data_IF_118308504796
#
_entry.id   IF_118308504796
#
_cell.length_a   1.000
_cell.length_b   1.000
_cell.length_c   1.000
_cell.angle_alpha   90.00
_cell.angle_beta   90.00
_cell.angle_gamma   90.00
#
_symmetry.space_group_name_H-M   'P 1'
#
loop_
_entity.id
_entity.type
_entity.pdbx_description
1 polymer ?
#
# COMPACT_ATOMS: atom_id res chain seq x y z
N UNK A 1 -2.68 -14.79 -16.50
CA UNK A 1 -2.98 -16.54 -16.22
C UNK A 1 -1.88 -17.18 -15.18
N UNK A 2 -0.93 -16.03 -14.90
CA UNK A 2 0.04 -16.55 -13.54
C UNK A 2 -0.59 -15.87 -12.29
N UNK A 3 -1.57 -14.56 -12.65
CA UNK A 3 -2.14 -13.37 -11.76
C UNK A 3 -3.57 -14.69 -11.10
N UNK A 4 -4.15 -15.20 -11.82
CA UNK A 4 -5.80 -15.81 -11.16
C UNK A 4 -4.81 -17.01 -10.55
N UNK A 5 -3.91 -17.97 -11.28
CA UNK A 5 -3.71 -18.78 -10.59
C UNK A 5 -3.05 -18.86 -8.99
N UNK A 6 -2.11 -17.57 -8.85
CA UNK A 6 -1.67 -17.43 -7.97
C UNK A 6 -2.69 -16.89 -6.75
N UNK A 7 -3.67 -16.36 -6.57
CA UNK A 7 -4.84 -16.07 -6.13
C UNK A 7 -5.32 -17.11 -5.69
N UNK A 8 -5.74 -17.97 -6.86
CA UNK A 8 -6.71 -19.22 -6.34
C UNK A 8 -5.87 -20.18 -5.39
N UNK A 9 -4.27 -20.55 -5.40
CA UNK A 9 -3.49 -20.65 -4.68
C UNK A 9 -3.61 -19.85 -3.10
N UNK A 10 -3.43 -18.97 -3.71
CA UNK A 10 -3.49 -18.02 -2.41
C UNK A 10 -5.05 -18.54 -1.45
N UNK A 11 -6.00 -18.29 -1.77
CA UNK A 11 -7.60 -18.62 -0.88
C UNK A 11 -7.35 -19.71 -1.14
N UNK A 12 -6.62 -20.88 -1.92
CA UNK A 12 -6.58 -22.23 -1.37
C UNK A 12 -5.72 -22.70 0.38
N UNK A 13 -4.86 -22.07 0.59
CA UNK A 13 -4.25 -21.87 1.20
C UNK A 13 -4.71 -21.18 2.54
N UNK A 14 -5.64 -19.83 2.53
CA UNK A 14 -6.36 -19.58 3.62
C UNK A 14 -7.32 -20.09 4.37
N UNK A 15 -8.19 -21.23 3.36
CA UNK A 15 -8.90 -22.24 3.43
C UNK A 15 -8.84 -23.19 4.08
N UNK A 16 -7.34 -23.65 3.89
CA UNK A 16 -6.78 -25.21 4.78
C UNK A 16 -6.26 -24.51 5.88
N UNK A 17 -5.83 -23.54 5.69
CA UNK A 17 -5.25 -22.90 7.40
C UNK A 17 -6.23 -22.50 8.36
N UNK A 18 -7.60 -22.34 7.61
CA UNK A 18 -8.69 -21.85 8.26
C UNK A 18 -9.35 -23.16 8.92
N UNK A 19 -9.09 -24.59 8.36
CA UNK A 19 -9.46 -25.64 8.48
C UNK A 19 -9.03 -26.40 9.43
N UNK A 20 -7.31 -26.40 9.30
CA UNK A 20 -6.51 -26.88 10.57
C UNK A 20 -6.00 -26.28 11.45
N UNK A 21 -6.07 -24.82 11.49
CA UNK A 21 -4.94 -24.11 12.68
C UNK A 21 -6.09 -22.68 12.66
N UNK A 22 -7.06 -22.94 13.09
CA UNK A 22 -8.17 -21.78 13.24
C UNK A 22 -7.52 -20.23 14.29
N UNK A 23 -6.82 -20.93 15.26
CA UNK A 23 -5.67 -19.69 15.99
C UNK A 23 -4.88 -19.01 15.25
N UNK A 24 -4.27 -19.59 14.23
CA UNK A 24 -3.39 -19.01 13.27
C UNK A 24 -3.51 -18.04 12.13
N UNK A 25 -4.89 -18.84 11.47
CA UNK A 25 -5.42 -17.39 10.67
C UNK A 25 -5.90 -16.31 10.71
N UNK A 26 -5.61 -15.15 12.01
CA UNK A 26 -5.59 -14.12 11.86
C UNK A 26 -3.86 -13.55 11.42
N UNK A 27 -2.89 -14.60 12.03
CA UNK A 27 -1.29 -13.90 11.54
C UNK A 27 -1.15 -14.40 9.95
N UNK A 28 -1.18 -15.21 9.57
CA UNK A 28 -1.59 -15.80 7.98
C UNK A 28 -2.25 -14.70 7.26
N UNK A 29 -3.64 -14.22 7.93
CA UNK A 29 -4.41 -13.27 7.28
C UNK A 29 -3.51 -11.82 7.49
N UNK A 30 -2.81 -11.76 8.34
CA UNK A 30 -1.78 -10.28 8.31
C UNK A 30 -0.73 -10.79 7.01
N UNK A 31 0.02 -11.50 7.03
CA UNK A 31 0.92 -11.85 6.56
C UNK A 31 0.43 -11.71 4.96
N UNK A 32 -0.49 -12.48 4.88
CA UNK A 32 -0.97 -12.46 3.36
C UNK A 32 -1.43 -11.46 2.81
N UNK A 33 -2.28 -10.58 3.82
CA UNK A 33 -2.54 -9.27 3.58
C UNK A 33 -1.22 -7.95 3.03
N UNK A 34 -0.16 -8.01 3.54
CA UNK A 34 0.85 -7.58 3.42
C UNK A 34 1.54 -7.68 1.91
N UNK A 35 1.71 -9.58 1.50
CA UNK A 35 2.33 -9.90 0.47
C UNK A 35 1.07 -9.34 -0.89
N UNK A 36 -0.30 -9.40 -0.55
CA UNK A 36 -0.80 -8.81 -1.31
C UNK A 36 -0.80 -7.50 -1.16
N UNK A 37 -1.12 -7.01 -0.47
CA UNK A 37 -0.49 -4.61 -0.63
C UNK A 37 0.49 -4.89 -1.31
N UNK A 38 1.82 -5.31 -0.95
CA UNK A 38 3.34 -4.93 -1.56
C UNK A 38 3.35 -5.71 -3.07
N UNK A 39 2.43 -6.68 -3.72
CA UNK A 39 2.33 -7.25 -5.05
C UNK A 39 1.72 -6.21 -5.53
N UNK A 40 0.53 -5.70 -4.91
CA UNK A 40 -0.38 -4.68 -5.78
C UNK A 40 -0.01 -3.05 -5.53
N UNK A 41 1.08 -2.88 -4.42
CA UNK A 41 2.06 -1.71 -4.63
C UNK A 41 2.67 -1.75 -5.75
N UNK A 42 3.94 -2.87 -6.05
CA UNK A 42 4.71 -3.03 -6.59
C UNK A 42 4.25 -3.59 -7.93
N UNK A 43 3.05 -4.05 -8.65
CA UNK A 43 2.91 -4.24 -9.63
C UNK A 43 1.52 -3.65 -10.26
N UNK A 44 1.06 -2.79 -9.62
CA UNK A 44 -0.18 -1.90 -10.05
C UNK A 44 0.01 -0.81 -9.73
N UNK A 45 0.33 -0.39 -8.09
CA UNK A 45 0.15 1.01 -7.94
C UNK A 45 1.43 1.83 -8.29
N UNK A 46 2.46 1.14 -8.67
CA UNK A 46 4.15 1.48 -9.39
C UNK A 46 3.65 1.84 -10.86
N UNK A 47 3.38 0.54 -11.81
CA UNK A 47 2.96 1.09 -13.03
C UNK A 47 1.83 1.91 -13.72
N UNK A 48 1.01 1.59 -12.41
CA UNK A 48 -0.26 2.42 -12.79
C UNK A 48 0.40 4.15 -12.65
N UNK A 49 1.28 4.42 -11.61
CA UNK A 49 1.87 5.51 -11.11
C UNK A 49 2.67 6.44 -12.56
N UNK A 50 3.45 4.95 -13.14
CA UNK A 50 3.86 5.60 -13.82
C UNK A 50 3.64 5.15 -15.16
N UNK A 51 2.62 4.54 -15.94
CA UNK A 51 1.17 5.08 -17.12
C UNK A 51 0.36 5.53 -17.32
N UNK A 52 0.22 6.52 -15.81
CA UNK A 52 -1.21 7.70 -15.59
C UNK A 52 -0.40 8.37 -16.62
N UNK A 53 -0.84 8.57 -18.00
CA UNK A 53 -1.13 9.73 -19.06
C UNK A 53 -1.02 10.65 -18.58
N UNK A 54 -0.55 11.48 -17.41
CA UNK A 54 -1.05 12.97 -16.61
C UNK A 54 -0.30 13.41 -18.14
N UNK A 55 -1.42 13.91 -19.31
CA UNK A 55 -0.78 14.51 -20.41
C UNK A 55 -0.13 16.10 -20.18
N UNK A 56 0.71 16.10 -19.12
CA UNK A 56 1.74 16.85 -18.37
C UNK A 56 3.18 16.73 -17.87
N UNK A 57 3.88 16.34 -18.66
CA UNK A 57 5.12 16.59 -18.70
C UNK A 57 5.79 18.02 -18.02
N UNK A 58 4.46 18.67 -17.01
CA UNK A 58 5.06 19.71 -16.71
C UNK A 58 5.94 20.03 -15.32
N UNK A 59 6.11 21.56 -14.97
CA UNK A 59 6.69 21.22 -13.27
C UNK A 59 5.32 21.18 -12.66
N UNK A 60 5.89 19.64 -11.90
CA UNK A 60 4.54 19.46 -11.08
C UNK A 60 4.33 17.78 -11.01
N UNK A 61 4.32 17.35 -12.40
CA UNK A 61 4.09 16.16 -12.27
C UNK A 61 4.47 15.08 -11.41
N UNK A 62 5.77 14.93 -11.13
CA UNK A 62 6.66 13.88 -9.71
C UNK A 62 5.14 14.52 -8.56
N UNK A 63 5.22 15.51 -8.18
CA UNK A 63 4.62 15.65 -7.00
C UNK A 63 3.03 14.89 -6.79
N UNK A 64 2.22 15.28 -8.05
CA UNK A 64 0.97 14.78 -8.64
C UNK A 64 0.92 13.58 -8.43
N UNK A 65 2.23 13.23 -9.08
CA UNK A 65 1.86 11.08 -8.95
C UNK A 65 1.99 10.99 -7.68
N UNK A 66 2.55 11.61 -6.94
CA UNK A 66 3.39 11.48 -5.37
C UNK A 66 1.62 11.21 -4.54
N UNK A 67 1.53 12.51 -4.97
CA UNK A 67 -0.09 12.86 -4.25
C UNK A 67 -0.87 11.48 -4.39
N UNK A 68 -1.27 11.47 -5.90
CA UNK A 68 -2.38 10.35 -6.30
C UNK A 68 -1.92 8.92 -5.55
N UNK A 69 -0.56 8.23 -5.70
CA UNK A 69 -0.28 7.38 -5.10
C UNK A 69 -0.17 7.13 -3.49
N UNK A 70 -0.02 8.14 -2.83
CA UNK A 70 -0.16 8.23 -1.95
C UNK A 70 -1.66 8.65 -1.19
N UNK A 71 -2.77 9.05 -1.68
CA UNK A 71 -4.09 8.95 -1.56
C UNK A 71 -4.74 7.28 -1.80
N UNK A 72 -3.94 7.08 -2.99
CA UNK A 72 -4.71 5.13 -3.41
C UNK A 72 -4.28 4.16 -2.07
N UNK A 73 -2.93 4.18 -1.64
CA UNK A 73 -2.62 3.17 -0.85
C UNK A 73 -2.90 3.99 0.55
N UNK A 74 -3.39 4.84 1.24
CA UNK A 74 -4.20 5.49 2.21
C UNK A 74 -5.41 5.27 2.11
N UNK A 75 -6.20 5.33 1.03
CA UNK A 75 -7.38 5.00 0.90
C UNK A 75 -7.68 3.38 0.85
N UNK A 76 -6.84 2.52 0.09
CA UNK A 76 -6.48 1.15 0.24
C UNK A 76 -6.59 0.54 1.75
N UNK A 77 -5.48 1.06 2.12
CA UNK A 77 -5.11 0.35 3.25
C UNK A 77 -6.39 0.89 4.77
N UNK A 78 -7.30 1.75 4.08
CA UNK A 78 -8.07 2.14 5.27
C UNK A 78 -9.58 0.98 5.03
N UNK A 79 -9.76 1.13 3.74
CA UNK A 79 -10.61 -0.14 3.29
C UNK A 79 -10.61 -1.07 3.85
N UNK A 80 -9.34 -2.12 4.04
CA UNK A 80 -8.61 -3.24 4.40
C UNK A 80 -8.86 -2.76 6.06
N UNK A 81 -8.66 -1.74 6.73
CA UNK A 81 -8.40 -2.02 8.29
C UNK A 81 -10.18 -1.92 8.21
N UNK A 82 -11.00 -1.27 7.68
CA UNK A 82 -12.38 -1.57 8.51
C UNK A 82 -12.78 -2.96 7.97
N UNK A 83 -12.71 -3.85 6.55
CA UNK A 83 -12.86 -4.90 6.57
C UNK A 83 -12.32 -5.98 7.65
N UNK A 84 -11.36 -5.80 7.64
CA UNK A 84 -10.49 -6.22 8.83
C UNK A 84 -10.88 -6.29 10.43
N UNK A 85 -11.73 -5.10 10.29
CA UNK A 85 -12.16 -4.76 12.09
C UNK A 85 -13.79 -5.47 11.81
N UNK A 86 -14.79 -5.50 10.56
CA UNK A 86 -15.49 -6.32 10.18
C UNK A 86 -15.79 -7.60 10.51
N UNK A 87 -14.80 -8.85 10.04
CA UNK A 87 -14.25 -9.70 10.93
C UNK A 87 -13.74 -10.08 12.29
N UNK A 88 -13.87 -9.40 13.36
CA UNK A 88 -13.63 -9.76 14.07
C UNK A 88 -11.78 -9.25 14.57
N UNK A 89 -11.22 -8.38 13.35
CA UNK A 89 -9.10 -8.41 13.06
C UNK A 89 -9.17 -7.38 13.39
N UNK A 90 -10.04 -6.26 14.11
CA UNK A 90 -9.88 -5.19 13.81
C UNK A 90 -8.59 -4.38 15.02
N UNK A 91 -8.00 -4.80 15.61
CA UNK A 91 -6.46 -4.51 16.35
C UNK A 91 -5.80 -4.76 15.27
N UNK A 92 -5.66 -5.73 14.62
CA UNK A 92 -4.59 -5.84 13.47
C UNK A 92 -4.85 -4.99 12.31
N UNK A 93 -6.26 -5.10 11.51
CA UNK A 93 -6.29 -3.72 10.64
C UNK A 93 -5.84 -2.22 11.18
N UNK A 94 -5.70 -1.77 12.66
CA UNK A 94 -5.46 -0.84 13.03
C UNK A 94 -4.13 -0.65 12.81
N UNK A 95 -2.97 -1.64 12.85
CA UNK A 95 -1.43 -1.54 12.98
C UNK A 95 -1.19 -1.91 11.66
N UNK A 96 -2.29 -2.98 10.45
CA UNK A 96 -1.50 -2.47 9.09
C UNK A 96 -2.00 -1.28 8.49
N UNK A 97 -3.25 -0.05 9.23
CA UNK A 97 -3.06 0.71 8.50
C UNK A 97 -2.05 2.07 8.71
N UNK A 98 -1.65 1.46 10.21
CA UNK A 98 -0.71 2.39 10.89
C UNK A 98 0.47 2.73 10.25
N UNK A 99 1.15 1.22 9.92
CA UNK A 99 2.45 0.90 8.87
C UNK A 99 2.61 1.78 7.90
N UNK A 100 1.16 1.46 6.93
CA UNK A 100 1.08 2.49 6.04
C UNK A 100 1.32 3.90 6.06
N UNK A 101 0.42 4.65 7.17
CA UNK A 101 0.78 5.99 7.42
C UNK A 101 1.94 6.37 7.43
N UNK A 102 2.69 5.74 8.89
CA UNK A 102 4.17 5.58 8.74
C UNK A 102 5.08 5.64 7.49
N UNK A 103 4.97 4.78 6.66
CA UNK A 103 5.52 4.69 5.65
C UNK A 103 5.35 5.87 4.56
N UNK A 104 4.02 6.71 4.29
CA UNK A 104 3.45 7.34 3.56
C UNK A 104 4.40 8.75 4.00
N UNK A 105 4.05 9.06 5.48
CA UNK A 105 5.34 10.06 6.37
C UNK A 105 6.61 9.79 5.81
N UNK A 106 7.27 8.86 5.57
CA UNK A 106 8.53 8.38 5.44
C UNK A 106 9.35 8.51 3.78
N UNK A 107 7.77 9.05 3.05
CA UNK A 107 8.06 9.21 1.32
C UNK A 107 8.19 10.37 1.03
N UNK A 108 6.93 11.70 2.19
CA UNK A 108 6.84 12.83 1.93
C UNK A 108 7.98 13.47 2.92
N UNK A 109 8.48 12.98 3.98
CA UNK A 109 9.82 13.19 4.61
C UNK A 109 10.94 13.62 3.50
N UNK A 110 11.19 12.72 2.52
CA UNK A 110 12.22 12.62 1.57
C UNK A 110 11.94 13.54 0.49
N UNK A 111 10.70 13.90 -0.16
CA UNK A 111 10.23 15.18 -0.81
C UNK A 111 10.32 15.96 -0.34
N UNK A 112 10.87 16.63 0.86
CA UNK A 112 10.90 17.41 1.86
C UNK A 112 11.76 18.12 1.79
N UNK A 113 12.88 17.26 2.39
CA UNK A 113 14.12 17.36 2.37
C UNK A 113 15.25 17.62 0.97
N UNK A 114 14.14 17.07 0.04
CA UNK A 114 14.58 17.49 -1.61
C UNK A 114 14.17 19.16 -1.42
N UNK A 115 13.29 19.33 -1.54
CA UNK A 115 12.77 20.69 -1.79
C UNK A 115 13.63 21.72 -0.85
N UNK A 116 13.27 21.35 0.64
CA UNK A 116 14.02 22.35 1.24
C UNK A 116 15.90 22.02 1.02
N UNK A 117 16.13 21.10 0.87
CA UNK A 117 17.81 21.50 -0.09
C UNK A 117 17.86 22.22 -1.46
N UNK A 118 16.69 22.21 -2.14
CA UNK A 118 16.56 23.76 -3.15
C UNK A 118 16.65 25.18 -2.90
N UNK A 119 15.09 24.92 -1.67
CA UNK A 119 15.37 26.41 -1.20
C UNK A 119 16.24 26.91 -0.68
N UNK A 120 17.38 25.96 0.01
CA UNK A 120 18.26 26.38 1.02
C UNK A 120 19.42 26.70 -0.60
N UNK A 121 19.58 26.09 -1.50
CA UNK A 121 20.88 26.89 -2.35
C UNK A 121 20.50 27.92 -3.28
N UNK A 122 18.75 28.11 -3.21
CA UNK A 122 18.47 29.59 -3.85
C UNK A 122 18.70 30.71 -2.88
N UNK A 123 18.67 30.65 -1.32
CA UNK A 123 19.30 31.49 -0.59
C UNK A 123 20.94 31.90 -0.56
N UNK A 124 21.25 33.49 -0.35
CA UNK A 124 22.11 34.02 -0.76
C UNK A 124 23.43 33.47 0.08
#
# INVERSE_FOLDING_TARGET
MEIILSAVIMVFLLVMLDTFLPRMAPFFLLIFFFLLLAQLAFRVAIPLLQELPLAWDGPGARQIRLIAGSAFLFYLSASFRDMLGEIGYGPIGRLSHMAVQLMLVGVWLGEFRETASVLTSLLP
#
